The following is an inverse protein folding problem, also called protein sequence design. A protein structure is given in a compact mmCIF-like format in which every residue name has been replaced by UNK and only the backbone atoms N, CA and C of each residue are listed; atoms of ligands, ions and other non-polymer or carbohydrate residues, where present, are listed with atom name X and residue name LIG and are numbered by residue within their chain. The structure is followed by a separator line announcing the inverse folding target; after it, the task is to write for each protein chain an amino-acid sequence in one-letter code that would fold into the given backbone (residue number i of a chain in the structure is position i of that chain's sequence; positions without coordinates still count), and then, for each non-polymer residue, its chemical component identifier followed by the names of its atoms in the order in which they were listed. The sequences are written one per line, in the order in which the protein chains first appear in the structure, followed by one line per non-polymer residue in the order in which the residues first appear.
data_IF_304140377156
#
_entry.id   IF_304140377156
#
_cell.length_a   1.000
_cell.length_b   1.000
_cell.length_c   1.000
_cell.angle_alpha   90.00
_cell.angle_beta   90.00
_cell.angle_gamma   90.00
#
_symmetry.space_group_name_H-M   'P 1'
#
loop_
_entity.id
_entity.type
_entity.pdbx_description
1 polymer ?
#
# COMPACT_ATOMS: atom_id res chain seq x y z
N UNK A 1 -6.51 2.33 7.99
CA UNK A 1 -5.59 2.17 6.40
C UNK A 1 -4.55 1.50 6.92
N UNK A 2 -3.55 0.52 6.38
CA UNK A 2 -2.16 0.29 6.78
C UNK A 2 -1.44 1.06 6.20
N UNK A 3 -1.24 1.58 5.17
CA UNK A 3 -0.93 3.05 4.44
C UNK A 3 -0.10 3.67 5.10
N UNK A 4 0.69 4.66 5.98
CA UNK A 4 1.36 5.58 6.49
C UNK A 4 1.96 6.49 5.44
N UNK A 5 1.28 7.82 5.74
CA UNK A 5 1.95 9.05 4.82
C UNK A 5 3.51 9.52 5.44
N UNK A 6 4.53 9.23 5.29
CA UNK A 6 5.68 10.15 5.79
C UNK A 6 6.20 11.60 5.17
N UNK A 7 5.85 11.75 4.72
CA UNK A 7 5.98 12.78 3.80
C UNK A 7 5.30 13.15 2.26
N UNK A 8 5.42 14.15 2.04
CA UNK A 8 5.00 14.48 0.34
C UNK A 8 5.01 13.59 -0.52
N UNK A 9 6.22 13.07 -0.40
CA UNK A 9 6.27 11.82 -1.57
C UNK A 9 6.75 10.40 -0.86
N UNK A 10 6.99 10.29 -0.34
CA UNK A 10 6.90 9.11 0.77
C UNK A 10 5.44 8.69 1.48
N UNK A 11 5.83 6.73 1.45
CA UNK A 11 4.75 6.53 1.52
C UNK A 11 5.42 4.95 2.34
N UNK A 12 4.65 4.57 3.38
CA UNK A 12 4.88 3.11 4.00
C UNK A 12 3.73 2.27 3.62
N UNK A 13 4.14 1.30 3.87
CA UNK A 13 2.91 -0.18 4.25
C UNK A 13 3.69 -1.13 4.62
N UNK A 14 2.96 -1.66 6.12
CA UNK A 14 3.45 -2.93 6.86
C UNK A 14 3.46 -4.60 6.32
N UNK A 15 4.19 -4.96 6.31
CA UNK A 15 4.01 -6.49 5.98
C UNK A 15 3.08 -7.14 7.48
N UNK A 16 2.08 -6.72 7.31
CA UNK A 16 1.29 -7.56 8.49
C UNK A 16 1.18 -9.21 8.27
N UNK A 17 0.85 -10.03 9.70
CA UNK A 17 0.77 -11.37 9.32
C UNK A 17 -0.52 -11.65 8.70
N UNK A 18 -0.50 -11.72 7.53
CA UNK A 18 -1.59 -12.43 7.03
C UNK A 18 -1.67 -13.97 6.21
N UNK A 19 -2.23 -14.09 4.87
CA UNK A 19 -1.92 -15.55 4.10
C UNK A 19 -0.48 -16.23 4.11
N UNK A 20 0.49 -14.62 5.02
CA UNK A 20 1.92 -15.23 4.85
C UNK A 20 2.48 -15.75 3.08
N UNK A 21 2.02 -14.72 2.32
CA UNK A 21 2.55 -14.44 1.16
C UNK A 21 3.73 -13.67 0.87
N UNK A 22 4.44 -14.33 0.18
CA UNK A 22 5.73 -12.91 0.16
C UNK A 22 5.89 -12.79 -1.61
N UNK A 23 4.77 -13.02 -2.33
CA UNK A 23 4.83 -13.15 -4.03
C UNK A 23 4.93 -11.52 -4.43
N UNK A 24 4.18 -10.82 -4.12
CA UNK A 24 4.23 -8.84 -4.19
C UNK A 24 5.72 -8.33 -3.14
N UNK A 25 6.15 -8.97 -2.33
CA UNK A 25 7.52 -8.88 -1.69
C UNK A 25 8.94 -9.32 -2.86
N UNK A 26 8.56 -10.43 -3.43
CA UNK A 26 9.55 -11.20 -4.23
C UNK A 26 9.47 -10.41 -6.15
N UNK A 27 8.19 -9.36 -6.03
CA UNK A 27 8.11 -8.79 -7.30
C UNK A 27 9.11 -7.18 -6.89
N UNK A 28 8.37 -7.09 -6.02
CA UNK A 28 9.11 -5.42 -5.70
C UNK A 28 10.65 -5.96 -5.63
N UNK A 29 11.57 -6.75 -5.07
CA UNK A 29 13.08 -7.22 -5.24
C UNK A 29 13.21 -7.15 -6.94
N UNK A 30 12.52 -7.84 -7.32
CA UNK A 30 13.10 -7.99 -8.89
C UNK A 30 13.13 -6.91 -9.78
N UNK A 31 11.80 -6.20 -9.44
CA UNK A 31 11.18 -4.59 -10.10
C UNK A 31 10.73 -4.00 -8.75
N UNK A 32 11.20 -2.86 -8.68
CA UNK A 32 10.61 -1.64 -7.86
C UNK A 32 9.47 -0.75 -8.29
N UNK A 33 8.93 -1.09 -9.30
CA UNK A 33 7.65 -0.37 -9.88
C UNK A 33 6.76 -0.92 -9.62
N UNK A 34 5.89 -0.26 -8.68
CA UNK A 34 4.28 -0.01 -8.10
C UNK A 34 3.56 0.70 -8.11
N UNK A 35 2.15 0.23 -7.91
CA UNK A 35 1.03 0.75 -8.61
C UNK A 35 -0.23 0.63 -7.01
N UNK A 36 -0.03 1.58 -6.33
CA UNK A 36 -1.48 1.56 -5.31
C UNK A 36 -2.32 1.75 -5.90
N UNK A 37 -3.87 1.02 -5.34
CA UNK A 37 -5.12 1.68 -5.61
C UNK A 37 -5.89 1.53 -4.02
N UNK A 38 -6.34 3.10 -3.93
CA UNK A 38 -7.25 3.39 -3.09
C UNK A 38 -8.58 3.48 -2.92
N UNK A 39 -9.22 2.28 -2.53
CA UNK A 39 -10.49 2.17 -2.42
C UNK A 39 -11.09 2.21 -1.56
N UNK A 40 -12.31 3.63 -1.22
CA UNK A 40 -13.47 4.02 -0.09
C UNK A 40 -14.36 3.04 -0.39
N UNK A 41 -14.84 2.52 0.99
CA UNK A 41 -16.49 2.23 0.72
C UNK A 41 -17.44 3.31 0.49
N UNK A 42 -18.43 3.09 -0.52
CA UNK A 42 -19.76 4.00 -1.35
C UNK A 42 -18.63 5.43 -1.64
N UNK A 43 -17.83 5.65 -2.13
CA UNK A 43 -17.08 6.51 -2.68
C UNK A 43 -17.19 5.51 -4.70
N UNK A 44 -17.89 6.91 -5.27
CA UNK A 44 -17.16 6.31 -6.64
C UNK A 44 -15.91 6.70 -6.97
N UNK A 45 -14.66 7.59 -5.93
CA UNK A 45 -13.66 8.09 -6.45
C UNK A 45 -12.89 7.09 -5.73
N UNK A 46 -11.54 7.00 -7.09
CA UNK A 46 -10.34 6.31 -6.78
C UNK A 46 -9.27 6.82 -6.79
N UNK A 47 -8.00 6.27 -5.88
CA UNK A 47 -6.99 6.90 -5.91
C UNK A 47 -6.06 6.51 -6.34
N UNK A 48 -5.16 6.32 -7.12
CA UNK A 48 -3.75 5.66 -7.58
C UNK A 48 -2.96 6.58 -7.26
N UNK A 49 -1.81 5.59 -6.87
CA UNK A 49 -0.29 6.18 -6.45
C UNK A 49 0.33 5.41 -7.22
N UNK A 50 1.37 5.64 -8.19
CA UNK A 50 2.57 5.09 -8.91
C UNK A 50 4.17 5.59 -8.34
N UNK A 51 4.92 4.39 -8.22
CA UNK A 51 6.50 4.91 -7.61
C UNK A 51 7.10 4.08 -7.38
N UNK A 52 8.33 3.55 -6.84
CA UNK A 52 9.07 2.99 -6.55
C UNK A 52 9.07 2.46 -5.60
N UNK A 53 9.40 0.93 -5.08
CA UNK A 53 9.20 0.45 -3.62
C UNK A 53 10.49 -0.14 -3.50
N UNK A 54 10.86 -0.13 -2.28
CA UNK A 54 11.76 -1.41 -2.04
C UNK A 54 11.55 -1.59 -0.43
N UNK A 55 12.27 -2.59 0.17
CA UNK A 55 11.58 -3.38 1.78
C UNK A 55 12.85 -3.16 2.61
N UNK A 56 12.38 -3.02 3.96
CA UNK A 56 13.23 -2.83 5.32
C UNK A 56 12.66 -3.52 5.87
N UNK A 57 13.93 -4.15 6.91
CA UNK A 57 13.83 -4.77 7.98
C UNK A 57 13.85 -3.90 9.23
N UNK A 58 14.62 -2.48 8.80
CA UNK A 58 14.87 -1.50 10.09
C UNK A 58 14.22 -1.85 11.50
N UNK A 59 14.37 -1.74 12.36
CA UNK A 59 13.94 -2.22 13.63
C UNK A 59 12.63 -1.18 14.00
N UNK A 60 13.53 -0.02 13.99
CA UNK A 60 12.65 1.16 14.12
C UNK A 60 11.55 1.45 13.19
N UNK A 61 11.20 1.20 12.23
CA UNK A 61 10.43 0.90 11.41
C UNK A 61 9.27 0.61 10.85
N UNK A 62 10.00 -1.64 11.39
CA UNK A 62 9.19 -2.11 11.70
C UNK A 62 8.57 -1.89 13.20
N UNK A 63 8.95 -1.46 14.16
CA UNK A 63 8.64 -1.08 15.44
C UNK A 63 7.58 -0.05 15.43
N UNK A 64 7.46 0.93 14.43
CA UNK A 64 6.67 2.11 14.56
C UNK A 64 5.14 1.36 14.03
N UNK A 65 5.13 0.65 13.51
CA UNK A 65 4.01 -0.33 12.84
C UNK A 65 3.18 -1.85 13.94
N UNK A 66 3.88 -1.42 15.31
CA UNK A 66 3.27 -2.47 15.83
C UNK A 66 1.96 -2.43 16.23
N UNK A 67 1.47 -3.05 16.71
CA UNK A 67 0.16 -4.09 16.94
C UNK A 67 0.66 -5.11 17.67
N UNK A 68 -0.99 -4.79 18.99
CA UNK A 68 -0.92 -5.85 19.74
C UNK A 68 0.60 -6.51 20.45
N UNK A 69 1.46 -5.80 20.53
CA UNK A 69 3.03 -6.03 20.88
C UNK A 69 4.17 -6.61 20.17
N UNK A 70 3.29 -6.55 18.35
CA UNK A 70 4.20 -7.03 17.34
C UNK A 70 4.51 -6.12 16.52
N UNK A 71 5.76 -6.45 16.12
CA UNK A 71 6.06 -5.51 14.75
C UNK A 71 5.57 -6.03 13.70
N UNK A 72 5.78 -4.74 12.34
CA UNK A 72 5.93 -5.61 11.63
C UNK A 72 6.96 -6.69 11.51
N UNK A 73 6.66 -7.30 10.33
CA UNK A 73 8.05 -8.41 9.58
C UNK A 73 8.99 -7.34 8.66
N UNK A 74 8.44 -6.61 7.83
CA UNK A 74 9.07 -5.52 6.95
C UNK A 74 7.85 -4.15 6.93
N UNK A 75 8.59 -3.45 6.25
CA UNK A 75 8.28 -2.41 5.83
C UNK A 75 8.14 -2.03 4.42
N UNK A 76 7.05 -2.11 3.52
CA UNK A 76 7.60 -1.46 1.71
C UNK A 76 7.61 0.04 1.90
N UNK A 77 8.44 0.71 1.75
CA UNK A 77 8.69 2.18 1.48
C UNK A 77 8.21 2.49 0.26
N UNK A 78 7.46 3.41 -0.05
CA UNK A 78 7.17 3.61 -1.54
C UNK A 78 7.84 5.16 -1.93
N UNK A 79 8.77 5.35 -2.89
CA UNK A 79 8.54 6.89 -2.94
C UNK A 79 7.71 7.21 -4.34
N UNK A 80 6.92 8.00 -4.09
CA UNK A 80 5.97 8.31 -4.89
C UNK A 80 6.75 8.94 -5.98
N UNK A 81 6.03 9.06 -7.68
CA UNK A 81 6.17 9.14 -8.67
C UNK A 81 5.25 10.00 -9.44
N UNK A 82 3.99 9.45 -8.64
CA UNK A 82 3.12 10.52 -9.73
C UNK A 82 1.16 10.15 -8.51
N UNK A 83 0.44 11.26 -8.33
CA UNK A 83 -0.62 10.78 -7.72
C UNK A 83 -1.59 11.18 -8.71
N UNK A 84 -3.18 10.03 -8.97
CA UNK A 84 -3.99 11.02 -9.44
C UNK A 84 -5.50 9.98 -9.27
N UNK A 85 -6.53 10.71 -9.38
CA UNK A 85 -7.35 9.93 -9.71
C UNK A 85 -7.94 9.34 -10.76
N UNK A 86 -8.38 8.05 -10.26
CA UNK A 86 -8.55 7.16 -11.32
C UNK A 86 -10.54 7.15 -11.77
N UNK A 87 -10.93 7.01 -13.04
CA UNK A 87 -12.13 7.05 -13.22
C UNK A 87 -13.57 6.36 -12.28
N UNK A 88 -14.28 6.31 -12.13
CA UNK A 88 -15.68 6.09 -10.99
C UNK A 88 -15.55 4.50 -12.02
N UNK A 89 -16.00 4.83 -13.03
CA UNK A 89 -16.96 3.87 -14.28
C UNK A 89 -16.85 2.48 -14.04
N UNK A 90 -15.72 1.59 -13.03
CA UNK A 90 -15.54 0.62 -12.80
C UNK A 90 -16.59 0.32 -11.74
N UNK A 91 -15.78 0.96 -11.16
CA UNK A 91 -16.73 0.67 -9.61
C UNK A 91 -18.30 0.72 -9.42
N UNK A 92 -18.46 1.84 -10.50
CA UNK A 92 -20.16 1.73 -10.53
C UNK A 92 -20.79 0.49 -11.52
N UNK A 93 -20.21 0.33 -12.52
CA UNK A 93 -20.63 -0.96 -13.17
C UNK A 93 -20.45 -1.97 -12.64
N UNK A 94 -19.75 -2.13 -11.73
CA UNK A 94 -19.49 -3.61 -10.85
C UNK A 94 -20.34 -3.64 -9.54
N UNK A 95 -21.35 -2.13 -9.35
CA UNK A 95 -21.39 -2.08 -8.06
C UNK A 95 -20.92 -2.39 -7.32
N UNK A 96 -19.61 -2.32 -7.04
CA UNK A 96 -18.93 -2.42 -6.03
C UNK A 96 -19.24 -2.39 -4.77
N UNK A 97 -20.14 -1.58 -4.27
CA UNK A 97 -20.37 -1.24 -3.20
C UNK A 97 -21.91 -1.04 -2.89
N UNK A 98 -22.65 -2.21 -3.75
CA UNK A 98 -24.39 -2.18 -3.56
C UNK A 98 -24.21 -3.63 -3.56
N UNK A 99 -23.82 -4.21 -1.82
CA UNK A 99 -24.16 -5.66 -1.49
C UNK A 99 -25.40 -6.60 -2.02
#
# INVERSE_FOLDING_TARGET
GFVRIVDAKTLMMPDRRGNNRADSLKNIIRDPRVGLLFLVPGSGTTLRVNGRAHITTDAASCASFMVDGKPARSVTVIDVDSVYFQCARAIVRSELWNP
#
